data_IF_454216471522
#
_entry.id   IF_454216471522
#
_cell.length_a   1.000
_cell.length_b   1.000
_cell.length_c   1.000
_cell.angle_alpha   90.00
_cell.angle_beta   90.00
_cell.angle_gamma   90.00
#
_symmetry.space_group_name_H-M   'P 1'
#
loop_
_entity.id
_entity.type
_entity.pdbx_description
1 polymer ?
#
# COMPACT_ATOMS: atom_id res chain seq x y z
N UNK A 1 -67.70 32.89 -34.80
CA UNK A 1 -66.38 34.26 -34.10
C UNK A 1 -65.75 33.41 -33.06
N UNK A 2 -64.78 34.16 -33.06
CA UNK A 2 -63.57 33.71 -32.23
C UNK A 2 -63.09 32.07 -31.51
N UNK A 3 -62.05 32.12 -31.37
CA UNK A 3 -61.09 31.26 -30.50
C UNK A 3 -61.11 31.81 -29.22
N UNK A 4 -60.99 30.82 -28.13
CA UNK A 4 -59.63 31.01 -27.26
C UNK A 4 -59.42 29.18 -26.52
N UNK A 5 -58.18 29.66 -26.98
CA UNK A 5 -57.34 28.44 -26.27
C UNK A 5 -57.36 27.58 -25.02
N UNK A 6 -57.16 26.55 -24.56
CA UNK A 6 -55.93 25.98 -22.74
C UNK A 6 -55.46 25.22 -23.46
N UNK A 7 -54.19 25.21 -23.42
CA UNK A 7 -53.23 23.89 -23.43
C UNK A 7 -53.38 23.01 -22.27
N UNK A 8 -53.04 22.07 -22.02
CA UNK A 8 -52.27 21.52 -21.01
C UNK A 8 -52.09 19.64 -21.56
N UNK A 9 -50.62 19.70 -21.53
CA UNK A 9 -49.65 18.44 -22.17
C UNK A 9 -49.74 17.12 -21.61
N UNK A 10 -49.89 16.61 -22.07
CA UNK A 10 -50.08 14.97 -22.14
C UNK A 10 -48.12 14.42 -21.77
N UNK A 11 -47.65 13.47 -21.09
CA UNK A 11 -47.12 12.42 -21.46
C UNK A 11 -46.77 11.30 -20.20
N UNK A 12 -47.58 10.19 -20.80
CA UNK A 12 -47.68 8.70 -20.08
C UNK A 12 -46.04 8.30 -19.98
N UNK A 13 -45.93 7.85 -18.98
CA UNK A 13 -44.47 6.92 -18.72
C UNK A 13 -44.88 5.47 -19.13
N UNK A 14 -44.15 4.60 -20.27
CA UNK A 14 -44.02 3.40 -20.40
C UNK A 14 -42.94 2.52 -19.94
N UNK A 15 -42.96 1.59 -19.34
CA UNK A 15 -41.87 0.88 -18.54
C UNK A 15 -42.20 -0.09 -19.27
N UNK A 16 -40.93 -0.22 -19.72
CA UNK A 16 -40.71 -1.97 -20.48
C UNK A 16 -39.69 -2.62 -19.67
N UNK A 17 -39.76 -3.86 -19.28
CA UNK A 17 -38.92 -4.42 -18.65
C UNK A 17 -38.40 -5.51 -19.65
N UNK A 18 -37.45 -5.69 -20.31
CA UNK A 18 -36.98 -6.90 -21.24
C UNK A 18 -35.45 -7.88 -20.23
N UNK A 19 -36.17 -9.07 -20.17
CA UNK A 19 -35.24 -9.65 -19.85
C UNK A 19 -34.92 -10.15 -20.58
N UNK A 20 -33.36 -10.16 -20.70
CA UNK A 20 -32.13 -10.89 -21.61
C UNK A 20 -31.19 -11.84 -20.85
N UNK A 21 -31.10 -13.28 -21.02
CA UNK A 21 -30.78 -14.34 -20.90
C UNK A 21 -28.89 -14.09 -20.67
N UNK A 22 -28.34 -14.67 -19.81
CA UNK A 22 -27.29 -15.06 -19.40
C UNK A 22 -26.41 -15.83 -19.98
N UNK A 23 -25.43 -15.69 -20.44
CA UNK A 23 -24.46 -17.10 -20.69
C UNK A 23 -23.48 -16.65 -19.72
N UNK A 24 -22.41 -17.79 -19.50
CA UNK A 24 -21.65 -17.22 -17.97
C UNK A 24 -20.62 -17.11 -19.07
N UNK A 25 -19.61 -16.14 -18.42
CA UNK A 25 -18.72 -15.38 -18.93
C UNK A 25 -17.80 -14.74 -17.53
N UNK A 26 -16.53 -15.13 -17.56
CA UNK A 26 -15.64 -15.13 -17.09
C UNK A 26 -15.57 -13.49 -16.24
N UNK A 27 -14.68 -13.84 -15.24
CA UNK A 27 -14.74 -12.91 -13.95
C UNK A 27 -13.53 -11.80 -14.20
N UNK A 28 -13.50 -11.23 -15.20
CA UNK A 28 -13.17 -10.09 -15.88
C UNK A 28 -13.96 -8.98 -16.08
N UNK A 29 -13.89 -7.68 -15.34
CA UNK A 29 -14.26 -6.30 -15.88
C UNK A 29 -15.81 -6.17 -14.23
N UNK A 30 -15.39 -6.25 -13.60
CA UNK A 30 -15.67 -5.29 -12.41
C UNK A 30 -14.81 -3.90 -12.26
N UNK A 31 -14.33 -3.24 -12.90
CA UNK A 31 -13.81 -2.33 -13.69
C UNK A 31 -14.66 -1.00 -14.46
N UNK A 32 -16.34 -1.07 -14.23
CA UNK A 32 -17.17 -0.57 -14.10
C UNK A 32 -16.72 0.93 -12.73
N UNK A 33 -15.92 1.74 -14.13
CA UNK A 33 -16.04 3.38 -13.54
C UNK A 33 -17.07 4.04 -13.38
N UNK A 34 -17.68 3.85 -12.13
CA UNK A 34 -18.86 4.58 -11.67
C UNK A 34 -17.87 6.06 -11.52
N UNK A 35 -18.16 7.07 -12.54
CA UNK A 35 -17.12 8.13 -12.06
C UNK A 35 -18.37 9.21 -12.13
N UNK A 36 -19.14 9.18 -10.87
CA UNK A 36 -19.84 9.87 -10.10
C UNK A 36 -19.80 10.27 -8.70
N UNK A 37 -19.03 9.52 -8.27
CA UNK A 37 -18.06 9.56 -6.56
C UNK A 37 -16.76 8.55 -6.30
N UNK A 38 -16.04 9.30 -6.88
CA UNK A 38 -14.72 8.40 -6.49
C UNK A 38 -13.88 9.57 -5.75
N UNK A 39 -13.33 9.08 -4.63
CA UNK A 39 -12.59 9.83 -3.38
C UNK A 39 -10.90 9.85 -3.19
N UNK A 40 -10.16 10.13 -3.56
CA UNK A 40 -8.77 10.19 -3.28
C UNK A 40 -8.04 10.97 -1.75
N UNK A 41 -7.90 9.77 -0.97
CA UNK A 41 -7.49 9.55 -0.12
C UNK A 41 -6.10 8.72 0.23
N UNK A 42 -5.17 9.71 1.73
CA UNK A 42 -3.96 8.70 2.00
C UNK A 42 -5.16 7.73 3.14
N UNK A 43 -4.58 5.98 3.53
CA UNK A 43 -5.20 5.23 3.90
C UNK A 43 -4.15 4.31 4.46
N UNK A 44 -4.17 4.02 6.10
CA UNK A 44 -3.74 2.96 6.42
C UNK A 44 -4.12 1.71 6.03
N UNK A 45 -2.98 0.63 5.73
CA UNK A 45 -3.54 -0.36 4.84
C UNK A 45 -2.72 -1.85 5.24
N UNK A 46 -3.54 -2.66 5.75
CA UNK A 46 -2.48 -3.96 6.44
C UNK A 46 -1.33 -4.69 5.37
N UNK A 47 -0.50 -5.05 5.77
CA UNK A 47 0.80 -5.27 4.77
C UNK A 47 0.10 -6.65 3.73
N UNK A 48 -0.80 -7.66 4.18
CA UNK A 48 -0.68 -8.49 3.74
C UNK A 48 -2.09 -7.99 2.43
N UNK A 49 -2.66 -6.88 2.80
CA UNK A 49 -4.12 -6.21 1.76
C UNK A 49 -3.48 -5.29 0.74
N UNK A 50 -1.96 -4.41 1.09
CA UNK A 50 -1.16 -4.18 0.14
C UNK A 50 -0.69 -4.53 -0.64
N UNK A 51 0.18 -6.07 0.29
CA UNK A 51 0.89 -7.01 -1.01
C UNK A 51 0.09 -7.81 -1.79
N UNK A 52 -0.93 -8.10 -1.20
CA UNK A 52 -2.40 -8.84 -2.44
C UNK A 52 -2.52 -7.97 -3.64
N UNK A 53 -2.73 -6.17 -3.55
CA UNK A 53 -3.22 -5.37 -4.38
C UNK A 53 -1.79 -5.26 -5.80
N UNK A 54 -0.32 -5.39 -4.84
CA UNK A 54 0.56 -5.64 -5.76
C UNK A 54 1.04 -6.71 -6.59
N UNK A 55 0.42 -7.98 -6.18
CA UNK A 55 0.45 -9.30 -7.26
C UNK A 55 1.33 -10.03 -6.75
N UNK A 56 1.54 -9.95 -4.95
CA UNK A 56 2.00 -11.08 -4.75
C UNK A 56 1.31 -12.16 -4.06
N UNK A 57 1.54 -13.34 -4.57
CA UNK A 57 0.41 -14.61 -4.30
C UNK A 57 0.39 -15.01 -3.12
N UNK A 58 1.60 -14.84 -1.97
CA UNK A 58 1.24 -15.38 -1.20
C UNK A 58 1.56 -14.19 0.08
N UNK A 59 0.57 -13.38 -0.32
CA UNK A 59 0.36 -11.69 0.44
C UNK A 59 0.21 -12.19 1.93
N UNK A 60 -1.32 -13.26 1.94
CA UNK A 60 -2.21 -13.67 3.22
C UNK A 60 -1.01 -13.93 4.34
N UNK A 61 0.16 -14.23 3.95
CA UNK A 61 1.03 -14.70 4.43
C UNK A 61 2.19 -13.26 5.36
N UNK A 62 2.01 -12.69 4.77
CA UNK A 62 2.65 -11.40 4.81
C UNK A 62 2.35 -10.21 6.29
N UNK A 63 1.95 -10.83 8.02
CA UNK A 63 2.00 -10.55 8.74
C UNK A 63 2.64 -8.84 9.41
N UNK A 64 2.01 -8.13 10.14
CA UNK A 64 2.36 -7.24 11.12
C UNK A 64 4.18 -7.14 11.35
N UNK A 65 4.86 -6.44 11.70
CA UNK A 65 6.42 -6.92 11.95
C UNK A 65 6.39 -5.87 13.48
N UNK A 66 6.83 -7.35 13.84
CA UNK A 66 7.02 -6.57 15.83
C UNK A 66 8.06 -6.58 15.92
N UNK A 67 8.66 -5.84 17.03
CA UNK A 67 9.66 -5.43 17.65
C UNK A 67 10.03 -5.28 19.03
N UNK A 68 10.84 -6.12 19.43
CA UNK A 68 11.55 -6.32 20.88
C UNK A 68 11.44 -5.08 21.43
N UNK A 69 12.44 -3.87 20.56
CA UNK A 69 12.74 -2.76 21.44
C UNK A 69 11.52 -1.60 21.39
N UNK A 70 10.12 -1.95 21.04
CA UNK A 70 8.84 -0.79 20.99
C UNK A 70 9.20 0.50 20.39
N UNK A 71 10.50 1.16 20.37
CA UNK A 71 10.91 2.25 20.10
C UNK A 71 11.17 2.54 18.18
N UNK A 72 11.04 1.45 17.78
CA UNK A 72 11.74 1.22 16.73
C UNK A 72 10.39 1.36 15.37
N UNK A 73 9.00 0.83 15.59
CA UNK A 73 8.07 0.94 14.91
C UNK A 73 7.56 2.39 15.33
N UNK A 74 7.72 3.00 16.09
CA UNK A 74 6.94 4.28 16.68
C UNK A 74 8.43 5.53 16.22
N UNK A 75 9.08 4.90 15.40
CA UNK A 75 10.36 6.02 14.73
C UNK A 75 9.93 6.63 13.67
N UNK A 76 9.16 7.12 13.17
CA UNK A 76 8.65 7.63 11.66
C UNK A 76 10.07 7.88 10.58
N UNK A 77 11.25 8.22 11.37
CA UNK A 77 12.15 8.35 10.58
C UNK A 77 12.86 6.89 9.52
N UNK A 78 12.72 6.20 10.99
CA UNK A 78 13.39 4.66 10.24
C UNK A 78 12.51 3.93 9.06
N UNK A 79 10.85 4.48 9.68
CA UNK A 79 10.00 3.29 8.85
C UNK A 79 8.82 4.02 8.11
N UNK A 80 9.61 4.94 7.41
CA UNK A 80 8.78 6.14 6.72
C UNK A 80 8.08 5.64 5.77
N UNK A 81 6.51 6.09 5.96
CA UNK A 81 4.91 5.33 4.64
C UNK A 81 4.75 3.87 5.77
N UNK A 82 5.34 3.39 6.63
CA UNK A 82 4.02 2.48 7.42
C UNK A 82 3.33 3.07 8.61
N UNK A 83 2.64 2.43 9.18
CA UNK A 83 1.62 3.38 10.77
C UNK A 83 1.89 1.62 11.58
N UNK A 84 1.30 2.05 12.52
CA UNK A 84 0.88 1.29 13.41
C UNK A 84 -0.16 1.67 14.21
N UNK A 85 -0.85 0.56 15.01
CA UNK A 85 -2.01 0.57 15.93
C UNK A 85 -1.60 1.21 17.37
N UNK A 86 -0.88 -0.01 17.76
CA UNK A 86 -0.76 0.26 18.97
C UNK A 86 0.47 1.20 19.47
N UNK A 87 0.03 2.02 20.02
CA UNK A 87 0.66 3.37 20.33
C UNK A 87 1.84 2.86 21.54
N UNK A 88 1.87 1.84 21.86
CA UNK A 88 3.48 1.07 22.46
C UNK A 88 4.04 0.42 21.58
N UNK A 89 4.10 0.73 19.77
CA UNK A 89 5.04 0.15 19.18
C UNK A 89 5.32 -1.26 19.26
N UNK A 90 4.69 -1.85 19.57
CA UNK A 90 4.25 -3.78 19.54
C UNK A 90 4.70 -4.08 18.28
N UNK A 91 4.04 -3.39 17.17
CA UNK A 91 4.25 -4.21 15.93
C UNK A 91 4.14 -2.74 15.03
N UNK A 92 4.75 -2.97 13.45
CA UNK A 92 4.46 -2.18 12.05
C UNK A 92 3.20 -3.26 11.56
N UNK A 93 1.59 -2.42 11.51
CA UNK A 93 0.83 -3.05 11.02
C UNK A 93 0.75 -3.19 9.33
N UNK A 94 1.26 -2.22 8.84
CA UNK A 94 1.32 -1.69 7.04
C UNK A 94 1.65 -0.07 6.83
N UNK A 95 0.99 -0.06 5.78
CA UNK A 95 1.54 1.04 5.33
C UNK A 95 0.58 2.23 5.15
N UNK A 96 0.93 3.16 4.72
CA UNK A 96 -0.14 4.56 4.70
C UNK A 96 -0.07 4.71 3.34
N UNK A 97 -0.72 4.28 2.24
CA UNK A 97 -0.93 4.93 0.75
C UNK A 97 -1.71 5.00 0.09
N UNK A 98 -1.83 6.06 -0.97
CA UNK A 98 -2.75 6.63 -1.45
C UNK A 98 -3.77 5.93 -2.24
N UNK A 99 -4.96 5.88 -2.16
CA UNK A 99 -5.86 5.60 -2.59
C UNK A 99 -7.43 5.77 -3.43
N UNK A 100 -7.20 5.39 -4.34
CA UNK A 100 -9.01 5.67 -4.81
C UNK A 100 -10.10 5.03 -4.51
N UNK A 101 -11.07 5.78 -3.87
CA UNK A 101 -11.57 4.55 -3.19
C UNK A 101 -13.03 4.59 -4.06
N UNK A 102 -13.33 3.70 -4.28
CA UNK A 102 -14.60 3.44 -5.62
C UNK A 102 -15.77 3.63 -5.16
N UNK A 103 -16.07 2.99 -3.57
CA UNK A 103 -17.13 3.05 -2.84
C UNK A 103 -17.08 4.34 -0.90
N UNK A 104 -16.72 5.82 -1.50
CA UNK A 104 -16.66 6.39 -0.77
C UNK A 104 -17.76 6.55 0.24
N UNK A 105 -19.12 6.26 0.47
CA UNK A 105 -19.73 5.95 0.97
C UNK A 105 -19.42 5.28 2.16
N UNK A 106 -18.86 4.17 2.67
CA UNK A 106 -17.98 3.14 2.94
C UNK A 106 -17.05 4.05 3.98
N UNK A 107 -16.43 5.10 3.90
CA UNK A 107 -15.75 5.84 4.57
C UNK A 107 -16.06 6.43 5.73
N UNK A 108 -17.50 6.83 5.64
CA UNK A 108 -18.08 7.16 7.07
C UNK A 108 -17.94 6.11 8.02
N UNK A 109 -17.91 5.05 7.96
CA UNK A 109 -17.75 3.81 8.91
C UNK A 109 -16.25 3.84 9.69
N UNK A 110 -15.31 4.70 8.94
CA UNK A 110 -13.39 4.55 9.08
C UNK A 110 -13.28 5.77 9.86
N UNK A 111 -11.92 5.57 10.20
CA UNK A 111 -11.63 7.08 10.89
C UNK A 111 -11.08 7.58 10.48
N UNK A 112 -11.58 9.01 9.93
CA UNK A 112 -10.87 10.25 9.61
C UNK A 112 -9.99 10.96 10.32
N UNK A 113 -8.85 11.23 9.62
CA UNK A 113 -7.69 12.01 9.86
C UNK A 113 -7.47 13.33 9.22
N UNK A 114 -7.62 14.40 10.15
CA UNK A 114 -7.90 16.00 9.27
C UNK A 114 -6.65 16.52 9.49
N UNK A 115 -6.41 18.31 9.34
CA UNK A 115 -5.61 18.85 9.89
C UNK A 115 -5.53 19.17 10.68
N UNK A 116 -6.30 19.21 12.05
CA UNK A 116 -7.00 19.67 12.97
C UNK A 116 -5.80 18.65 13.83
N UNK A 117 -5.93 17.23 13.30
CA UNK A 117 -5.50 15.55 14.39
C UNK A 117 -3.40 16.17 14.15
N UNK A 118 -3.28 16.27 15.44
CA UNK A 118 -2.16 15.99 15.78
C UNK A 118 -1.04 14.92 16.87
N UNK A 119 -0.17 14.24 16.70
CA UNK A 119 0.17 13.19 17.36
C UNK A 119 1.83 13.40 18.14
N UNK A 120 2.07 13.69 18.85
CA UNK A 120 3.69 13.65 19.73
C UNK A 120 3.84 12.42 20.16
N UNK A 121 4.85 11.58 19.26
CA UNK A 121 5.46 10.72 19.38
C UNK A 121 6.92 10.67 20.05
N UNK A 122 6.98 10.81 21.09
CA UNK A 122 8.57 10.37 21.48
C UNK A 122 9.18 9.07 22.21
N UNK A 123 10.74 9.07 21.41
CA UNK A 123 10.86 7.95 20.95
C UNK A 123 12.43 8.07 21.72
N UNK A 124 12.79 6.92 22.33
CA UNK A 124 14.41 6.81 23.33
C UNK A 124 15.08 5.61 22.07
N UNK A 125 15.82 6.30 21.38
CA UNK A 125 16.94 5.73 20.73
C UNK A 125 18.51 5.32 20.87
N UNK A 126 19.14 4.56 21.19
CA UNK A 126 20.32 4.36 21.43
C UNK A 126 20.90 5.73 22.74
N UNK A 127 20.23 5.51 24.10
CA UNK A 127 20.05 6.57 24.49
C UNK A 127 19.41 7.77 24.73
N UNK A 128 18.94 8.39 23.56
CA UNK A 128 18.64 9.75 23.28
C UNK A 128 17.10 9.90 22.95
N UNK A 129 16.92 10.55 23.65
CA UNK A 129 14.73 11.12 23.07
C UNK A 129 15.31 11.71 22.15
N UNK A 130 13.58 11.50 21.13
CA UNK A 130 13.60 12.32 19.98
C UNK A 130 11.81 12.64 20.06
N UNK A 131 11.20 13.70 20.27
CA UNK A 131 9.90 14.00 20.02
C UNK A 131 10.04 14.35 18.09
N UNK A 132 9.12 13.72 17.79
CA UNK A 132 8.12 13.97 16.45
C UNK A 132 6.84 14.44 16.31
N UNK A 133 6.58 15.47 15.93
CA UNK A 133 5.01 15.75 15.78
C UNK A 133 4.94 15.31 14.15
N UNK A 134 3.16 14.42 14.33
CA UNK A 134 3.09 14.04 13.28
C UNK A 134 1.17 14.72 13.16
N UNK A 135 1.13 15.60 11.99
CA UNK A 135 -0.27 16.34 11.59
C UNK A 135 -0.37 15.80 10.38
N UNK A 136 -1.54 16.35 10.29
CA UNK A 136 -2.33 15.89 9.13
C UNK A 136 -2.55 14.94 8.50
N UNK A 137 -1.83 14.61 6.74
CA UNK A 137 -2.12 12.91 6.52
C UNK A 137 -0.75 11.98 7.48
N UNK A 138 0.44 12.98 7.55
CA UNK A 138 0.93 11.98 8.39
C UNK A 138 0.73 11.68 10.21
N UNK A 139 -0.17 12.40 10.80
CA UNK A 139 -1.37 11.82 11.59
C UNK A 139 -1.61 10.29 11.64
N UNK A 140 -2.09 9.78 10.12
CA UNK A 140 -2.15 8.37 10.15
C UNK A 140 -0.98 7.55 10.50
N UNK A 141 0.01 7.58 11.29
CA UNK A 141 1.33 7.10 11.13
C UNK A 141 0.99 6.26 12.68
N UNK A 142 0.24 6.32 13.89
CA UNK A 142 -0.67 6.05 15.36
C UNK A 142 -1.92 6.26 14.95
N UNK A 143 -2.48 5.23 14.11
CA UNK A 143 -4.02 5.13 13.81
C UNK A 143 -4.54 3.64 13.12
N UNK A 144 -5.78 3.46 13.56
CA UNK A 144 -5.88 2.01 13.32
C UNK A 144 -5.93 1.65 11.60
N UNK A 145 -6.61 0.67 11.03
CA UNK A 145 -6.27 -0.31 9.65
C UNK A 145 -7.52 0.57 9.24
N UNK A 146 -7.48 1.02 7.95
CA UNK A 146 -8.28 1.69 7.37
C UNK A 146 -8.72 3.17 7.53
N UNK A 147 -8.08 3.55 8.89
CA UNK A 147 -7.83 5.01 9.18
C UNK A 147 -7.56 5.75 7.53
N UNK A 148 -8.26 7.17 7.45
CA UNK A 148 -7.54 8.01 5.86
C UNK A 148 -8.07 9.42 6.35
N UNK A 149 -6.98 9.80 5.46
CA UNK A 149 -6.72 11.01 5.21
C UNK A 149 -7.75 11.39 3.71
N UNK A 150 -8.41 12.96 3.96
CA UNK A 150 -8.68 13.04 2.34
C UNK A 150 -7.48 13.66 1.71
N UNK A 151 -7.30 13.65 0.04
CA UNK A 151 -6.81 14.45 -0.55
C UNK A 151 -7.12 15.39 -1.22
N UNK A 152 -6.87 16.71 -1.43
CA UNK A 152 -7.66 17.56 -2.43
C UNK A 152 -7.16 17.51 -3.61
N UNK A 153 -6.09 16.38 -4.56
CA UNK A 153 -5.68 16.46 -5.19
C UNK A 153 -5.48 14.84 -6.19
N UNK A 154 -5.36 15.17 -7.25
CA UNK A 154 -5.11 12.98 -7.29
C UNK A 154 -3.63 12.80 -7.46
N UNK A 155 -3.49 11.88 -6.50
CA UNK A 155 -2.07 11.80 -6.20
C UNK A 155 -1.18 10.96 -7.56
N UNK A 156 0.03 11.16 -7.67
CA UNK A 156 0.80 10.31 -8.86
C UNK A 156 0.55 9.07 -8.95
N UNK A 157 0.48 8.50 -8.28
CA UNK A 157 0.47 6.91 -7.62
C UNK A 157 -0.83 6.56 -6.71
N UNK A 158 -1.81 5.37 -7.26
CA UNK A 158 -2.56 4.60 -5.68
C UNK A 158 -2.95 3.74 -6.05
N UNK A 159 -3.37 3.04 -5.16
CA UNK A 159 -4.18 1.66 -5.57
C UNK A 159 -5.39 2.18 -5.71
N UNK A 160 -6.27 1.41 -6.43
CA UNK A 160 -7.91 1.18 -6.05
C UNK A 160 -8.42 0.60 -5.24
N UNK A 161 -9.47 0.98 -4.19
CA UNK A 161 -10.13 0.04 -3.20
C UNK A 161 -11.75 0.52 -3.54
N UNK A 162 -12.31 -0.97 -3.11
CA UNK A 162 -13.88 -0.83 -2.93
C UNK A 162 -14.12 -1.42 -1.62
N UNK A 163 -15.62 -1.15 -0.86
CA UNK A 163 -15.51 -1.51 -0.12
C UNK A 163 -16.98 -2.59 -0.12
N UNK A 164 -16.39 -4.79 -0.23
CA UNK A 164 -17.20 -5.52 -0.28
C UNK A 164 -18.43 -5.61 0.09
N UNK A 165 -19.58 -5.23 0.03
CA UNK A 165 -20.88 -5.53 1.14
C UNK A 165 -21.21 -7.21 1.17
N UNK A 166 -20.69 -8.15 0.49
CA UNK A 166 -20.43 -9.61 0.92
C UNK A 166 -20.01 -10.08 1.89
N UNK A 167 -18.17 -9.97 1.70
CA UNK A 167 -17.51 -10.32 2.60
C UNK A 167 -17.10 -9.25 3.77
N UNK A 168 -17.86 -7.82 3.77
CA UNK A 168 -17.51 -6.78 4.96
C UNK A 168 -16.52 -6.29 4.75
N UNK A 169 -15.65 -6.07 3.79
CA UNK A 169 -14.39 -6.02 4.25
C UNK A 169 -13.91 -5.04 2.81
N UNK A 170 -12.71 -4.05 3.23
CA UNK A 170 -12.06 -3.43 2.01
C UNK A 170 -11.35 -4.82 1.23
N UNK A 171 -11.78 -4.67 -0.47
CA UNK A 171 -10.59 -5.08 -1.33
C UNK A 171 -9.91 -3.80 -2.14
N UNK A 172 -8.75 -4.31 -2.20
CA UNK A 172 -8.00 -3.53 -2.99
C UNK A 172 -7.60 -4.33 -4.55
N UNK A 173 -7.66 -3.08 -5.47
CA UNK A 173 -7.54 -3.46 -6.90
C UNK A 173 -5.67 -3.16 -6.77
N UNK A 174 -5.01 -3.58 -8.26
CA UNK A 174 -4.07 -3.13 -8.34
C UNK A 174 -3.66 -1.52 -7.90
N UNK A 175 -2.23 -1.54 -8.14
CA UNK A 175 -1.33 -0.07 -8.65
C UNK A 175 -1.44 0.38 -9.73
N UNK A 176 -1.79 1.81 -9.16
CA UNK A 176 -1.99 2.71 -10.48
C UNK A 176 -0.09 3.68 -10.24
N UNK A 177 0.66 3.38 -10.82
CA UNK A 177 1.90 4.42 -10.83
C UNK A 177 3.05 4.36 -11.99
N UNK A 178 3.96 5.03 -12.54
CA UNK A 178 4.56 5.42 -13.61
C UNK A 178 5.51 4.74 -12.85
N UNK A 179 5.62 3.35 -13.81
CA UNK A 179 7.04 2.66 -13.60
C UNK A 179 8.13 2.89 -14.34
N UNK A 180 9.31 3.08 -13.52
CA UNK A 180 10.70 3.70 -13.94
C UNK A 180 11.36 2.09 -14.04
N UNK A 181 11.63 2.36 -15.10
CA UNK A 181 13.26 1.07 -14.81
C UNK A 181 14.41 1.46 -14.81
N UNK A 182 15.25 0.83 -13.43
CA UNK A 182 16.31 1.94 -13.27
C UNK A 182 17.45 0.76 -14.03
N UNK A 183 18.16 0.96 -15.34
CA UNK A 183 19.35 -0.44 -15.61
C UNK A 183 20.27 -0.11 -14.64
N UNK A 184 21.26 -0.82 -14.80
CA UNK A 184 22.48 -1.11 -14.58
C UNK A 184 22.52 -1.03 -13.06
N UNK A 185 21.71 -1.22 -12.55
CA UNK A 185 21.78 -1.39 -10.92
C UNK A 185 22.07 -3.08 -10.50
N UNK A 186 23.12 -3.48 -9.33
CA UNK A 186 23.62 -4.32 -9.58
C UNK A 186 23.25 -4.73 -7.64
N UNK A 187 23.56 -5.68 -7.56
CA UNK A 187 23.16 -5.88 -6.07
C UNK A 187 24.02 -7.15 -5.21
N UNK A 188 24.95 -6.65 -4.05
CA UNK A 188 25.91 -7.57 -3.63
C UNK A 188 25.25 -7.99 -2.54
N UNK A 189 25.15 -9.61 -2.85
CA UNK A 189 24.64 -10.23 -1.37
C UNK A 189 25.61 -10.49 -0.57
N UNK A 190 25.33 -10.23 0.86
CA UNK A 190 26.14 -10.96 2.34
C UNK A 190 25.22 -11.73 2.67
N UNK A 191 25.86 -12.88 2.83
CA UNK A 191 25.39 -13.95 3.53
C UNK A 191 26.04 -13.94 4.82
N UNK A 192 25.16 -14.32 6.35
CA UNK A 192 25.28 -14.23 7.38
C UNK A 192 25.64 -12.64 7.58
N UNK A 193 24.97 -11.48 7.22
CA UNK A 193 24.63 -10.25 7.76
C UNK A 193 24.74 -10.08 9.28
N UNK A 194 24.53 -8.45 9.59
CA UNK A 194 24.64 -8.08 10.52
C UNK A 194 23.13 -8.17 11.16
N UNK A 195 21.95 -7.94 10.40
CA UNK A 195 20.70 -7.59 10.85
C UNK A 195 19.83 -8.83 10.24
N UNK A 196 20.69 -9.71 9.32
CA UNK A 196 19.98 -10.88 8.90
C UNK A 196 20.95 -11.92 8.39
N UNK A 197 20.26 -12.81 7.73
CA UNK A 197 20.70 -13.98 7.35
C UNK A 197 21.42 -14.11 5.77
N UNK A 198 20.85 -13.17 4.86
CA UNK A 198 20.73 -12.82 3.70
C UNK A 198 20.38 -11.02 3.68
N UNK A 199 21.76 -10.16 3.36
CA UNK A 199 21.62 -8.53 3.26
C UNK A 199 21.94 -8.68 1.54
N UNK A 200 20.75 -7.70 1.34
CA UNK A 200 21.31 -7.32 -0.06
C UNK A 200 21.66 -5.31 0.11
N UNK A 201 23.04 -5.30 -0.47
CA UNK A 201 23.21 -3.79 -0.61
C UNK A 201 23.51 -3.27 -3.01
N UNK A 202 22.44 -2.81 -2.56
CA UNK A 202 22.04 -2.37 -3.80
C UNK A 202 23.15 -1.03 -3.89
N UNK A 203 23.48 -1.49 -5.33
CA UNK A 203 24.35 0.06 -6.24
C UNK A 203 23.46 0.39 -7.44
N UNK A 204 23.76 1.57 -7.82
CA UNK A 204 22.85 2.29 -9.17
C UNK A 204 21.61 2.54 -9.11
N UNK A 205 21.03 2.70 -7.67
CA UNK A 205 20.13 3.13 -7.14
C UNK A 205 19.97 3.37 -5.49
N UNK A 206 19.75 4.82 -5.62
CA UNK A 206 19.73 5.27 -4.54
C UNK A 206 18.45 5.98 -4.12
N UNK A 207 17.62 6.13 -3.09
CA UNK A 207 16.98 7.11 -2.40
C UNK A 207 17.14 7.54 -1.35
N UNK A 208 16.56 8.91 -1.22
CA UNK A 208 17.01 9.63 0.10
C UNK A 208 15.73 9.22 0.94
N UNK A 209 16.40 8.09 1.90
CA UNK A 209 15.18 7.79 2.53
C UNK A 209 14.86 8.53 3.79
N UNK A 210 15.16 9.81 3.72
CA UNK A 210 14.72 10.68 4.75
C UNK A 210 13.89 11.59 3.96
N UNK A 211 13.82 12.05 2.78
CA UNK A 211 12.60 12.34 2.05
C UNK A 211 11.97 11.71 1.39
N UNK A 212 12.53 10.74 1.31
CA UNK A 212 11.44 9.40 -0.10
C UNK A 212 10.87 8.48 1.17
N UNK A 213 9.15 8.55 0.88
CA UNK A 213 8.96 7.22 1.71
C UNK A 213 8.79 5.75 0.60
N UNK A 214 9.74 4.72 1.10
CA UNK A 214 9.01 3.65 0.62
C UNK A 214 7.79 2.76 1.32
N UNK A 215 7.29 2.37 0.51
CA UNK A 215 6.34 1.42 1.13
C UNK A 215 6.50 0.13 1.04
N UNK A 216 7.03 -0.28 0.03
CA UNK A 216 7.26 -1.58 0.33
C UNK A 216 8.61 -1.88 -1.10
N UNK A 217 9.08 -3.43 -0.89
CA UNK A 217 9.70 -3.88 -1.81
C UNK A 217 9.12 -5.25 -2.39
N UNK A 218 9.38 -5.92 -3.22
CA UNK A 218 8.95 -7.04 -3.72
C UNK A 218 10.04 -7.44 -4.51
N UNK A 219 10.68 -8.82 -3.99
CA UNK A 219 12.18 -10.09 -4.87
C UNK A 219 10.90 -10.30 -5.64
N UNK A 220 11.49 -10.08 -6.93
CA UNK A 220 10.92 -11.87 -8.11
C UNK A 220 11.89 -13.04 -8.52
N UNK A 221 11.44 -13.96 -8.74
CA UNK A 221 12.32 -15.03 -8.47
C UNK A 221 12.46 -15.24 -10.03
N UNK A 222 13.52 -16.31 -10.54
CA UNK A 222 13.49 -16.23 -11.94
C UNK A 222 11.91 -17.80 -12.21
N UNK A 223 11.80 -18.35 -11.04
CA UNK A 223 10.54 -18.86 -11.19
C UNK A 223 9.08 -18.03 -11.26
N UNK A 224 8.92 -16.87 -11.54
CA UNK A 224 8.11 -15.72 -11.42
C UNK A 224 7.59 -15.62 -9.96
N UNK A 225 7.64 -16.33 -9.22
CA UNK A 225 7.18 -16.11 -7.54
C UNK A 225 8.05 -14.84 -6.76
N UNK A 226 6.65 -13.80 -6.40
CA UNK A 226 7.06 -12.65 -5.55
C UNK A 226 6.83 -13.01 -4.34
N UNK A 227 8.24 -12.02 -3.38
CA UNK A 227 8.26 -11.95 -1.99
C UNK A 227 8.38 -10.66 -1.47
N UNK A 228 7.07 -10.00 -0.80
CA UNK A 228 6.92 -8.87 -0.33
C UNK A 228 8.02 -8.92 1.10
N UNK A 229 8.74 -7.40 1.12
CA UNK A 229 9.49 -7.12 2.01
C UNK A 229 8.99 -5.75 3.01
N UNK A 230 9.23 -6.13 4.44
CA UNK A 230 8.10 -5.29 5.52
C UNK A 230 9.45 -4.14 6.01
N UNK A 231 8.86 -3.32 6.24
CA UNK A 231 9.83 -2.05 6.91
C UNK A 231 10.31 -2.99 8.28
N UNK A 232 11.49 -2.40 8.70
CA UNK A 232 11.97 -3.22 9.77
C UNK A 232 12.69 -4.50 9.76
N UNK A 233 11.72 -5.29 8.88
CA UNK A 233 12.09 -6.70 9.44
C UNK A 233 13.02 -6.66 7.92
N UNK A 234 12.74 -6.11 7.20
CA UNK A 234 13.59 -6.37 5.40
C UNK A 234 13.84 -4.94 4.80
N UNK A 235 13.50 -3.99 4.75
CA UNK A 235 13.47 -2.91 4.61
C UNK A 235 14.30 -2.11 5.31
N UNK A 236 15.87 -1.48 5.47
CA UNK A 236 16.13 -0.54 6.32
C UNK A 236 17.09 0.55 5.55
N UNK A 237 16.67 1.89 5.89
CA UNK A 237 17.29 2.98 5.54
C UNK A 237 17.29 3.29 4.20
N UNK A 238 15.38 3.07 3.52
CA UNK A 238 15.10 2.86 2.20
C UNK A 238 15.45 1.71 1.23
N UNK A 239 16.50 1.47 0.72
CA UNK A 239 17.27 0.45 -0.30
C UNK A 239 18.10 -0.34 0.35
N UNK A 240 18.17 -0.85 1.75
CA UNK A 240 18.98 -1.74 2.19
C UNK A 240 17.84 -2.75 2.53
N UNK A 241 17.91 -3.87 2.09
CA UNK A 241 17.28 -5.45 1.75
C UNK A 241 17.76 -6.26 2.33
N UNK A 242 17.23 -6.98 3.39
CA UNK A 242 17.24 -8.28 4.06
C UNK A 242 16.42 -9.08 4.27
N UNK A 243 16.62 -10.52 4.29
CA UNK A 243 15.39 -11.47 5.02
C UNK A 243 15.95 -12.50 5.36
N UNK A 244 15.50 -13.17 6.76
CA UNK A 244 16.22 -14.05 6.99
C UNK A 244 15.59 -15.82 6.44
N UNK A 245 16.87 -16.58 6.95
CA UNK A 245 16.62 -17.92 5.59
C UNK A 245 15.44 -18.89 6.33
N UNK A 246 15.87 -18.72 8.21
CA UNK A 246 14.91 -19.08 9.35
C UNK A 246 13.15 -19.14 9.11
N UNK A 247 13.19 -17.84 8.39
CA UNK A 247 11.65 -17.32 8.29
C UNK A 247 11.02 -18.08 6.99
N UNK A 248 9.28 -18.88 7.57
CA UNK A 248 9.24 -19.69 6.80
C UNK A 248 8.57 -19.15 5.95
N UNK A 249 8.00 -17.58 5.50
CA UNK A 249 7.70 -17.24 4.85
C UNK A 249 8.65 -16.80 3.48
N UNK A 250 10.10 -16.67 3.50
CA UNK A 250 11.34 -16.83 2.92
C UNK A 250 12.03 -18.07 2.23
N UNK A 251 11.20 -19.57 3.30
CA UNK A 251 12.31 -20.65 3.25
C UNK A 251 12.14 -20.90 1.38
N UNK A 252 11.03 -20.50 0.56
CA UNK A 252 10.94 -20.80 -0.83
C UNK A 252 11.66 -20.28 -1.70
N UNK A 253 12.46 -19.11 -1.20
CA UNK A 253 13.29 -18.37 -1.87
C UNK A 253 14.74 -18.65 -2.02
N UNK A 254 15.28 -19.65 -0.87
CA UNK A 254 16.65 -20.42 -1.11
C UNK A 254 16.97 -21.30 -1.84
N UNK A 255 18.20 -20.87 -2.39
CA UNK A 255 18.51 -21.34 -4.02
C UNK A 255 18.08 -21.36 -5.45
N UNK A 256 17.26 -20.27 -5.16
CA UNK A 256 16.90 -19.44 -6.40
C UNK A 256 17.32 -18.43 -6.58
N UNK A 257 17.20 -17.94 -7.93
CA UNK A 257 17.60 -16.45 -8.01
C UNK A 257 16.70 -15.43 -8.09
N UNK A 258 17.07 -14.26 -7.64
CA UNK A 258 16.38 -13.09 -7.64
C UNK A 258 16.58 -12.40 -9.30
N UNK A 259 15.52 -11.83 -9.75
CA UNK A 259 16.10 -11.50 -10.99
C UNK A 259 15.23 -9.98 -11.34
N UNK A 260 14.27 -9.73 -10.64
CA UNK A 260 13.83 -8.16 -10.00
C UNK A 260 13.66 -8.05 -8.64
N UNK A 261 13.93 -5.90 -8.52
CA UNK A 261 13.90 -5.90 -7.34
C UNK A 261 12.71 -4.80 -7.53
N UNK A 262 11.54 -4.47 -7.17
CA UNK A 262 10.62 -3.83 -7.67
C UNK A 262 10.32 -2.79 -5.80
N UNK A 263 10.24 -1.32 -6.24
CA UNK A 263 10.35 -0.46 -4.98
C UNK A 263 8.93 0.20 -5.26
N UNK A 264 8.12 0.37 -4.44
CA UNK A 264 6.67 1.28 -4.11
C UNK A 264 6.98 2.61 -3.23
N UNK A 265 7.59 3.57 -4.02
CA UNK A 265 7.33 4.76 -3.43
C UNK A 265 6.68 5.89 -3.64
N UNK A 266 6.88 7.38 -2.59
CA UNK A 266 6.09 8.61 -2.79
C UNK A 266 6.46 8.71 -4.32
N UNK A 267 7.71 8.48 -4.87
CA UNK A 267 7.69 9.22 -6.55
C UNK A 267 7.56 8.23 -7.18
N UNK A 268 6.92 6.99 -7.42
CA UNK A 268 6.51 6.22 -8.28
C UNK A 268 7.12 4.73 -7.58
N UNK A 269 6.91 4.28 -8.79
CA UNK A 269 7.86 2.53 -8.77
C UNK A 269 9.09 2.23 -9.59
N UNK A 270 9.80 1.51 -9.20
CA UNK A 270 11.04 1.64 -9.62
C UNK A 270 11.22 0.23 -9.49
N UNK A 271 11.40 -0.28 -11.03
CA UNK A 271 12.46 -2.05 -11.33
C UNK A 271 13.64 -1.68 -11.43
N UNK A 272 14.13 -2.56 -10.53
CA UNK A 272 15.64 -3.15 -10.87
C UNK A 272 15.78 -4.28 -11.23
N UNK A 273 15.92 -4.68 -12.84
CA UNK A 273 16.47 -6.07 -13.16
C UNK A 273 18.37 -6.21 -12.74
N UNK A 274 18.03 -7.35 -11.99
CA UNK A 274 18.80 -7.77 -10.99
C UNK A 274 19.76 -9.29 -11.80
N UNK A 275 20.18 -9.55 -11.14
CA UNK A 275 20.84 -11.23 -11.10
C UNK A 275 21.87 -11.54 -9.81
N UNK A 276 20.78 -12.21 -8.92
CA UNK A 276 21.34 -12.53 -7.64
C UNK A 276 20.75 -13.83 -7.48
N UNK A 277 22.22 -15.05 -7.04
CA UNK A 277 22.19 -16.30 -6.66
C UNK A 277 21.32 -16.40 -4.86
N UNK A 278 20.56 -16.76 -4.29
CA UNK A 278 20.60 -16.83 -3.27
C UNK A 278 20.82 -18.23 -2.75
#
# INVERSE_FOLDING_TARGET
MRLKKVFAGVLAAAMLVCAVAVPAFAAEEVEQENSLTSSYVQMNIPYADFYKAVGVDNASEIDAVTSATRNKPRAGKLVAGSYHVNADGTDITGVSFPVKVLTPWALKNAKQVTDADSYDITVTLKGKESTTTYTGADALFENESYAYYKLSETPAYYITAWYDLLSGKWEFGKVHAAETTVEGATVELNTNGHRATHEMKISGFDLDYKANKVYGAVLTTADGREYGLRHLANIWHGTKLGFNADDPYFASIIGKTITQITFYTADGVYVLPVSVAL
#
